data_IF_323127808870
#
_entry.id   IF_323127808870
#
_cell.length_a   1.000
_cell.length_b   1.000
_cell.length_c   1.000
_cell.angle_alpha   90.00
_cell.angle_beta   90.00
_cell.angle_gamma   90.00
#
_symmetry.space_group_name_H-M   'P 1'
#
loop_
_entity.id
_entity.type
_entity.pdbx_description
1 polymer ?
#
# COMPACT_ATOMS: atom_id res chain seq x y z
N UNK A 1 -7.88 9.06 -9.23
CA UNK A 1 -8.38 8.65 -10.07
C UNK A 1 -7.36 8.36 -11.29
N UNK A 2 -6.93 7.27 -12.22
CA UNK A 2 -6.10 6.95 -13.42
C UNK A 2 -7.10 6.43 -14.51
N UNK A 3 -8.25 6.29 -14.23
CA UNK A 3 -8.97 5.28 -15.00
C UNK A 3 -8.92 5.82 -16.58
N UNK A 4 -9.05 7.47 -16.87
CA UNK A 4 -8.19 7.56 -18.30
C UNK A 4 -7.23 7.16 -18.56
N UNK A 5 -6.20 7.00 -18.36
CA UNK A 5 -5.00 6.97 -18.25
C UNK A 5 -4.93 4.88 -18.84
N UNK A 6 -5.52 4.75 -18.12
CA UNK A 6 -5.60 2.88 -18.22
C UNK A 6 -6.40 2.64 -19.28
N UNK A 7 -7.51 3.42 -19.44
CA UNK A 7 -8.14 2.98 -20.62
C UNK A 7 -7.39 3.55 -21.87
N UNK A 8 -6.47 4.29 -22.15
CA UNK A 8 -5.88 4.87 -23.22
C UNK A 8 -4.57 3.78 -23.06
N UNK A 9 -4.38 3.11 -22.19
CA UNK A 9 -2.82 2.31 -22.10
C UNK A 9 -3.98 1.14 -22.97
N UNK A 10 -4.73 0.30 -22.89
CA UNK A 10 -6.18 -0.43 -22.74
C UNK A 10 -6.13 -0.36 -24.58
N UNK A 11 -6.30 0.68 -24.67
CA UNK A 11 -6.72 1.05 -25.87
C UNK A 11 -5.67 1.13 -27.05
N UNK A 12 -4.28 0.92 -26.70
CA UNK A 12 -2.94 1.14 -27.33
C UNK A 12 -2.55 -0.30 -26.98
N UNK A 13 -3.35 -0.95 -26.99
CA UNK A 13 -3.41 -2.90 -26.17
C UNK A 13 -1.92 -3.25 -25.64
N UNK A 14 -2.10 -2.67 -24.16
CA UNK A 14 -1.38 -2.89 -23.18
C UNK A 14 -2.53 -3.78 -22.41
N UNK A 15 -1.78 -5.25 -22.39
CA UNK A 15 -2.02 -6.34 -21.57
C UNK A 15 -2.59 -6.17 -20.32
N UNK A 16 -3.56 -6.65 -19.98
CA UNK A 16 -4.20 -6.60 -18.90
C UNK A 16 -3.20 -7.05 -17.66
N UNK A 17 -2.38 -7.92 -17.70
CA UNK A 17 -1.06 -8.22 -16.76
C UNK A 17 -0.04 -7.17 -17.00
N UNK A 18 -0.23 -6.34 -17.93
CA UNK A 18 0.79 -5.14 -17.82
C UNK A 18 1.02 -4.03 -16.80
N UNK A 19 -0.71 -4.21 -16.79
CA UNK A 19 -1.54 -2.77 -15.76
C UNK A 19 -1.59 -3.63 -14.40
N UNK A 20 -1.56 -4.71 -14.38
CA UNK A 20 -1.95 -5.41 -12.93
C UNK A 20 -0.53 -5.37 -12.23
N UNK A 21 0.89 -5.22 -13.04
CA UNK A 21 2.06 -5.36 -13.19
C UNK A 21 2.29 -3.78 -12.13
N UNK A 22 1.59 -2.98 -13.36
CA UNK A 22 2.43 -1.42 -12.81
C UNK A 22 1.43 -0.87 -11.40
N UNK A 23 0.21 -1.86 -11.31
CA UNK A 23 -0.57 -1.11 -9.69
C UNK A 23 0.09 -1.91 -8.85
N UNK A 24 0.36 -3.18 -8.89
CA UNK A 24 1.11 -4.26 -7.40
C UNK A 24 2.30 -3.24 -7.63
N UNK A 25 2.96 -2.93 -8.60
CA UNK A 25 4.17 -2.42 -8.22
C UNK A 25 4.75 -0.81 -7.04
N UNK A 26 3.46 -0.10 -7.74
CA UNK A 26 2.66 0.98 -7.10
C UNK A 26 2.56 0.85 -5.86
N UNK A 27 1.83 -0.55 -5.28
CA UNK A 27 1.05 -0.87 -4.22
C UNK A 27 2.22 -1.30 -3.24
N UNK A 28 3.25 -2.13 -4.00
CA UNK A 28 4.46 -2.60 -2.96
C UNK A 28 5.47 -1.19 -2.79
N UNK A 29 5.58 -0.20 -3.45
CA UNK A 29 6.26 0.62 -3.32
C UNK A 29 5.86 1.46 -2.27
N UNK A 30 4.77 1.64 -2.19
CA UNK A 30 3.77 2.54 -1.43
C UNK A 30 3.49 1.25 0.09
N UNK A 31 3.45 0.40 0.20
CA UNK A 31 3.65 -0.35 1.52
C UNK A 31 4.60 -0.78 2.16
N UNK A 32 6.07 -0.57 1.20
CA UNK A 32 7.00 -0.48 1.75
C UNK A 32 7.67 0.62 2.26
N UNK A 33 7.28 2.15 1.74
CA UNK A 33 7.57 3.26 2.16
C UNK A 33 6.56 3.35 3.23
N UNK A 34 5.34 2.77 3.50
CA UNK A 34 4.65 3.01 4.87
C UNK A 34 5.01 2.26 6.04
N UNK A 35 5.79 1.09 5.72
CA UNK A 35 6.01 -0.14 6.80
C UNK A 35 7.66 0.59 7.25
N UNK A 36 8.44 1.96 6.24
CA UNK A 36 9.60 2.04 7.08
C UNK A 36 9.61 3.03 7.54
N UNK A 37 8.45 4.16 7.36
CA UNK A 37 8.19 5.43 8.19
C UNK A 37 7.64 5.10 9.05
N UNK A 38 6.35 4.08 9.34
CA UNK A 38 6.21 3.02 10.67
C UNK A 38 7.12 2.50 11.30
N UNK A 39 7.63 2.10 10.75
CA UNK A 39 8.74 1.40 11.90
C UNK A 39 9.45 3.09 12.60
N UNK A 40 10.19 3.86 11.80
CA UNK A 40 10.87 4.56 12.40
C UNK A 40 10.14 5.18 13.37
N UNK A 41 8.29 6.06 13.29
CA UNK A 41 7.71 6.55 13.61
C UNK A 41 7.35 5.94 15.21
N UNK A 42 7.59 4.73 14.87
CA UNK A 42 7.10 3.98 16.38
C UNK A 42 8.52 3.87 17.23
N UNK A 43 9.63 3.78 16.57
CA UNK A 43 10.61 3.92 17.14
C UNK A 43 11.23 5.69 17.73
N UNK A 44 10.81 5.97 17.07
CA UNK A 44 11.07 7.45 17.78
C UNK A 44 10.03 8.03 18.53
N UNK A 45 8.58 7.26 18.89
CA UNK A 45 7.71 7.75 19.59
C UNK A 45 8.01 6.84 21.08
N UNK A 46 8.78 5.15 21.03
CA UNK A 46 9.54 4.68 22.33
C UNK A 46 10.12 5.33 22.29
N UNK A 47 10.70 6.32 22.13
CA UNK A 47 12.50 6.95 22.56
C UNK A 47 11.73 8.06 23.51
N UNK A 48 10.47 9.17 22.53
CA UNK A 48 9.89 10.10 23.59
C UNK A 48 9.44 9.65 24.54
N UNK A 49 8.69 8.83 24.48
CA UNK A 49 8.15 8.13 25.46
C UNK A 49 8.90 7.72 26.72
N UNK A 50 10.12 7.05 26.88
CA UNK A 50 11.42 7.17 27.41
C UNK A 50 11.69 8.12 28.37
N UNK A 51 12.40 9.11 27.24
CA UNK A 51 12.92 10.72 27.36
C UNK A 51 11.46 10.96 28.39
N UNK A 52 10.74 11.56 28.39
CA UNK A 52 9.43 11.96 29.31
C UNK A 52 8.77 11.06 30.40
N UNK A 53 9.02 9.48 29.98
CA UNK A 53 9.08 8.97 31.45
C UNK A 53 9.81 7.41 31.56
N UNK A 54 10.98 7.73 32.41
CA UNK A 54 11.93 7.15 32.83
C UNK A 54 11.69 5.88 33.10
N UNK A 55 10.78 5.63 34.26
CA UNK A 55 9.88 4.59 34.79
C UNK A 55 9.43 3.78 34.12
N UNK A 56 8.98 4.34 33.09
CA UNK A 56 7.84 3.22 32.19
C UNK A 56 8.70 2.39 31.64
N UNK A 57 8.87 0.87 31.32
CA UNK A 57 9.24 0.02 30.40
C UNK A 57 8.53 -0.07 29.34
N UNK A 58 8.54 0.92 28.52
CA UNK A 58 8.01 0.92 27.42
C UNK A 58 9.05 0.71 26.12
N UNK A 59 8.54 -1.12 26.60
CA UNK A 59 9.01 -1.84 25.57
C UNK A 59 7.92 -2.65 25.01
N UNK A 60 7.95 -2.69 23.18
CA UNK A 60 6.86 -2.99 22.84
C UNK A 60 6.81 -4.65 23.00
N UNK A 61 5.99 -5.06 23.45
CA UNK A 61 5.72 -6.82 23.72
C UNK A 61 6.14 -7.14 21.98
N UNK A 62 6.76 -8.52 22.28
CA UNK A 62 6.60 -9.52 20.58
C UNK A 62 5.75 -9.87 19.66
N UNK A 63 4.52 -9.66 20.62
CA UNK A 63 3.19 -9.93 19.70
C UNK A 63 2.76 -8.34 19.10
N UNK A 64 2.76 -7.24 19.50
CA UNK A 64 2.31 -5.94 19.48
C UNK A 64 3.36 -5.95 18.24
N UNK A 65 4.77 -6.41 17.83
CA UNK A 65 5.93 -6.06 16.50
C UNK A 65 4.79 -7.25 15.49
N UNK A 66 4.77 -8.54 16.01
CA UNK A 66 4.08 -9.12 15.24
C UNK A 66 2.64 -8.86 14.54
N UNK A 67 1.78 -8.14 15.50
CA UNK A 67 1.01 -7.52 15.00
C UNK A 67 1.10 -6.41 14.27
N UNK A 68 2.00 -4.98 14.47
CA UNK A 68 2.16 -4.28 13.08
C UNK A 68 2.44 -4.92 12.34
N UNK A 69 3.58 -5.41 12.09
CA UNK A 69 3.63 -6.46 10.81
C UNK A 69 2.23 -7.19 9.90
N UNK A 70 1.66 -7.87 10.75
CA UNK A 70 1.00 -8.60 10.22
C UNK A 70 -0.10 -7.50 9.47
N UNK A 71 -0.72 -6.65 10.19
CA UNK A 71 -1.57 -5.74 10.10
C UNK A 71 -1.03 -5.08 8.80
N UNK A 72 0.22 -4.69 8.67
CA UNK A 72 1.09 -3.42 7.70
C UNK A 72 0.91 -4.48 6.18
N UNK A 73 1.77 -5.76 6.51
CA UNK A 73 1.33 -6.74 5.11
C UNK A 73 -0.09 -7.16 4.91
N UNK A 74 -0.86 -7.34 5.66
CA UNK A 74 -2.51 -7.43 4.79
C UNK A 74 -2.78 -6.29 4.69
N UNK A 75 -2.91 -5.11 5.34
CA UNK A 75 -3.23 -3.88 4.59
C UNK A 75 -2.82 -3.23 3.17
N UNK A 76 -1.26 -3.55 3.05
CA UNK A 76 -0.79 -3.12 2.17
C UNK A 76 -1.00 -4.23 0.95
N UNK A 77 -1.44 -5.81 1.06
CA UNK A 77 -2.03 -6.99 0.33
C UNK A 77 -3.39 -5.91 0.00
N UNK A 78 -4.09 -6.17 0.99
CA UNK A 78 -5.77 -5.77 0.87
C UNK A 78 -5.96 -4.66 -0.51
N UNK A 79 -4.81 -3.42 -0.25
CA UNK A 79 -5.31 -2.16 -0.61
C UNK A 79 -4.21 -2.28 -2.22
N UNK A 80 -3.07 -3.22 -2.51
CA UNK A 80 -2.69 -3.32 -3.65
C UNK A 80 -3.61 -4.49 -4.76
N UNK A 81 -3.94 -5.47 -4.05
CA UNK A 81 -4.62 -6.46 -5.03
C UNK A 81 -5.96 -6.62 -5.29
N UNK A 82 -7.24 -5.54 -4.40
CA UNK A 82 -8.44 -5.46 -5.02
C UNK A 82 -8.68 -4.19 -5.98
N UNK A 83 -7.66 -3.22 -6.06
CA UNK A 83 -7.87 -2.35 -7.23
C UNK A 83 -7.17 -2.43 -8.03
N UNK A 84 -6.13 -3.29 -8.24
CA UNK A 84 -5.20 -3.49 -9.51
C UNK A 84 -6.44 -5.05 -10.02
N UNK A 85 -6.71 -5.74 -9.54
CA UNK A 85 -7.71 -6.58 -9.75
C UNK A 85 -9.12 -5.73 -10.60
N UNK A 86 -9.92 -4.71 -10.14
CA UNK A 86 -10.91 -4.06 -10.72
C UNK A 86 -10.29 -3.16 -12.06
N UNK A 87 -9.05 -2.53 -11.62
CA UNK A 87 -8.23 -2.15 -12.92
C UNK A 87 -8.16 -2.68 -13.88
N UNK A 88 -7.84 -4.04 -13.91
CA UNK A 88 -7.27 -4.98 -15.18
C UNK A 88 -8.72 -5.77 -15.67
N UNK A 89 -9.92 -5.43 -15.36
CA UNK A 89 -11.56 -6.10 -15.73
C UNK A 89 -12.25 -4.67 -16.38
N UNK A 90 -11.73 -3.54 -16.29
CA UNK A 90 -12.10 -2.38 -16.63
C UNK A 90 -11.91 -2.58 -18.44
N UNK A 91 -13.42 -2.46 -19.14
CA UNK A 91 -13.35 -2.05 -20.21
C UNK A 91 -13.08 -1.11 -20.69
N UNK A 92 -12.39 -0.47 -21.80
CA UNK A 92 -11.57 0.47 -22.70
C UNK A 92 -12.11 1.43 -22.91
N UNK A 93 -13.43 1.21 -23.51
CA UNK A 93 -14.42 1.81 -24.21
C UNK A 93 -15.29 2.53 -23.37
N UNK A 94 -15.65 2.09 -21.77
CA UNK A 94 -16.37 2.46 -20.82
C UNK A 94 -15.34 3.18 -20.47
N UNK A 95 -13.82 3.20 -20.24
CA UNK A 95 -12.97 3.65 -19.49
C UNK A 95 -12.60 5.33 -20.61
N UNK A 96 -12.71 5.07 -21.88
CA UNK A 96 -12.72 6.53 -22.70
C UNK A 96 -14.36 7.20 -22.85
N UNK A 97 -15.49 6.87 -23.06
CA UNK A 97 -16.67 6.96 -22.90
C UNK A 97 -17.48 7.91 -22.52
N UNK A 98 -16.64 7.67 -20.82
CA UNK A 98 -16.98 8.72 -19.73
C UNK A 98 -16.54 9.89 -19.55
N UNK A 99 -16.31 11.08 -20.35
CA UNK A 99 -16.28 11.99 -20.47
C UNK A 99 -17.26 12.82 -20.14
#
# INVERSE_FOLDING_TARGET
QRTAEIGLLKALGARAGTIRAAFLAEAALLSVAGALAGFALGHVGAWGVRLAFPELPAWPPDWAVVAALATALGTGVLFGVLPARRAARLDPVQALSRR
#
